data_IF_096964100759
#
_entry.id   IF_096964100759
#
_cell.length_a   1.000
_cell.length_b   1.000
_cell.length_c   1.000
_cell.angle_alpha   90.00
_cell.angle_beta   90.00
_cell.angle_gamma   90.00
#
_symmetry.space_group_name_H-M   'P 1'
#
loop_
_entity.id
_entity.type
_entity.pdbx_description
1 polymer ?
#
# COMPACT_ATOMS: atom_id res chain seq x y z
N UNK A 1 -12.14 -1.83 20.73
CA UNK A 1 -12.08 -1.81 19.50
C UNK A 1 -11.17 -2.24 18.54
N UNK A 2 -10.68 -3.34 17.48
CA UNK A 2 -9.44 -3.18 17.25
C UNK A 2 -9.12 -2.27 15.94
N UNK A 3 -8.44 -0.86 15.90
CA UNK A 3 -7.64 -0.20 15.17
C UNK A 3 -6.58 -1.12 14.49
N UNK A 4 -6.72 -0.81 12.88
CA UNK A 4 -5.38 -1.49 12.12
C UNK A 4 -4.96 -0.53 10.82
N UNK A 5 -3.69 -0.52 11.17
CA UNK A 5 -2.83 0.23 9.89
C UNK A 5 -2.22 -0.74 8.93
N UNK A 6 -3.21 -0.32 7.74
CA UNK A 6 -2.14 -0.84 6.57
C UNK A 6 -0.69 0.07 5.97
N UNK A 7 0.33 -0.06 5.69
CA UNK A 7 0.90 0.81 4.44
C UNK A 7 1.44 -0.68 3.56
N UNK A 8 1.46 -0.04 2.40
CA UNK A 8 2.35 -1.05 1.55
C UNK A 8 3.60 -0.07 1.08
N UNK A 9 4.70 -0.51 0.40
CA UNK A 9 5.90 -0.20 0.12
C UNK A 9 5.82 1.52 -0.82
N UNK A 10 6.22 2.26 -0.18
CA UNK A 10 6.39 3.62 -1.17
C UNK A 10 6.65 3.26 -2.82
N UNK A 11 6.25 3.60 -4.10
CA UNK A 11 6.44 3.15 -5.01
C UNK A 11 7.22 4.88 -5.01
N UNK A 12 8.32 4.09 -5.78
CA UNK A 12 9.96 5.28 -5.95
C UNK A 12 9.01 6.13 -7.45
N UNK A 13 9.05 7.62 -7.22
CA UNK A 13 8.14 8.33 -7.88
C UNK A 13 8.86 7.98 -9.72
N UNK A 14 10.01 7.72 -9.89
CA UNK A 14 10.86 7.36 -11.20
C UNK A 14 10.56 6.12 -11.38
N UNK A 15 9.64 6.30 -13.04
CA UNK A 15 9.86 4.95 -13.33
C UNK A 15 8.66 4.85 -13.56
N UNK A 16 7.91 4.00 -14.52
CA UNK A 16 6.60 3.13 -14.59
C UNK A 16 6.47 1.95 -14.11
N UNK A 17 5.62 2.13 -13.34
CA UNK A 17 5.12 0.79 -12.29
C UNK A 17 4.71 -0.60 -13.08
N UNK A 18 5.34 -1.63 -13.06
CA UNK A 18 4.88 -2.93 -13.47
C UNK A 18 4.52 -3.93 -12.81
N UNK A 19 3.66 -4.88 -13.38
CA UNK A 19 2.77 -5.52 -12.69
C UNK A 19 2.80 -6.35 -11.52
N UNK A 20 4.73 -6.42 -11.33
CA UNK A 20 5.09 -6.70 -10.28
C UNK A 20 5.18 -6.15 -8.70
N UNK A 21 5.42 -4.80 -9.10
CA UNK A 21 5.35 -3.67 -8.02
C UNK A 21 3.87 -3.96 -7.64
N UNK A 22 3.07 -3.70 -8.36
CA UNK A 22 1.28 -3.88 -8.06
C UNK A 22 0.95 -5.28 -7.04
N UNK A 23 1.63 -6.33 -7.50
CA UNK A 23 0.99 -7.30 -7.28
C UNK A 23 1.80 -7.63 -5.76
N UNK A 24 2.89 -7.28 -5.91
CA UNK A 24 4.13 -7.47 -4.67
C UNK A 24 4.06 -6.55 -3.30
N UNK A 25 3.12 -5.63 -3.31
CA UNK A 25 2.91 -4.58 -2.10
C UNK A 25 0.98 -3.81 -2.41
N UNK A 26 1.00 -3.63 -3.12
CA UNK A 26 -0.09 -1.98 -3.29
C UNK A 26 -1.51 -3.02 -3.61
N UNK A 27 -1.40 -4.25 -4.34
CA UNK A 27 -2.66 -5.11 -4.29
C UNK A 27 -2.82 -5.98 -3.28
N UNK A 28 -2.03 -6.72 -2.58
CA UNK A 28 -2.76 -7.49 -1.12
C UNK A 28 -2.59 -6.44 -0.48
N UNK A 29 -2.08 -5.36 -0.57
CA UNK A 29 -2.47 -4.70 0.58
C UNK A 29 -4.15 -4.10 1.16
N UNK A 30 -4.06 -3.65 -0.33
CA UNK A 30 -5.51 -3.36 -0.42
C UNK A 30 -6.50 -3.98 -0.33
N UNK A 31 -6.63 -5.50 -0.39
CA UNK A 31 -7.33 -6.36 -0.62
C UNK A 31 -7.57 -6.71 1.00
N UNK A 32 -6.57 -6.85 1.75
CA UNK A 32 -6.64 -6.77 2.59
C UNK A 32 -7.63 -5.88 4.00
N UNK A 33 -7.12 -4.51 3.33
CA UNK A 33 -7.60 -3.30 4.15
C UNK A 33 -9.56 -3.44 3.74
N UNK A 34 -9.76 -3.95 2.45
CA UNK A 34 -11.22 -3.95 2.43
C UNK A 34 -11.75 -5.07 2.83
N UNK A 35 -11.09 -6.53 3.18
CA UNK A 35 -11.53 -7.62 4.10
C UNK A 35 -11.68 -7.30 5.40
N UNK A 36 -10.83 -6.02 6.06
CA UNK A 36 -10.69 -5.85 7.17
C UNK A 36 -11.99 -5.32 7.79
N UNK A 37 -12.35 -3.77 6.41
CA UNK A 37 -13.37 -3.25 6.95
C UNK A 37 -14.63 -3.75 6.41
N UNK A 38 -14.80 -4.63 5.63
CA UNK A 38 -15.86 -5.76 5.31
C UNK A 38 -16.30 -6.48 6.95
N UNK A 39 -15.59 -6.80 7.67
CA UNK A 39 -15.26 -7.09 8.99
C UNK A 39 -15.68 -6.16 9.81
N UNK A 40 -16.16 -4.82 9.78
CA UNK A 40 -16.37 -4.15 10.57
C UNK A 40 -15.32 -3.35 11.43
N UNK A 41 -13.83 -3.63 10.87
CA UNK A 41 -12.79 -3.22 11.72
C UNK A 41 -12.05 -1.83 11.41
N UNK A 42 -12.36 -0.79 12.07
CA UNK A 42 -11.53 0.39 11.98
C UNK A 42 -10.18 0.38 11.46
N UNK A 43 -10.07 0.89 9.81
CA UNK A 43 -8.71 0.15 8.83
C UNK A 43 -8.80 2.12 8.37
N UNK A 44 -7.12 2.04 8.30
CA UNK A 44 -6.64 3.04 7.63
C UNK A 44 -5.36 2.22 7.11
N UNK A 45 -5.69 2.89 5.44
CA UNK A 45 -5.15 2.00 4.68
C UNK A 45 -3.66 3.07 3.88
N UNK A 46 -3.21 3.28 3.96
CA UNK A 46 -1.50 4.84 3.55
C UNK A 46 -1.18 4.00 2.23
N UNK A 47 -0.83 4.68 1.57
CA UNK A 47 0.64 4.57 0.59
C UNK A 47 0.83 6.07 0.31
N UNK A 48 2.24 6.39 -0.61
CA UNK A 48 2.67 7.92 -1.24
C UNK A 48 3.63 7.26 -1.97
N UNK A 49 4.10 8.21 -2.65
CA UNK A 49 5.45 8.15 -3.45
C UNK A 49 6.56 8.53 -3.15
N UNK A 50 7.67 7.47 -2.68
CA UNK A 50 9.07 8.03 -2.37
C UNK A 50 9.76 9.17 -3.64
N UNK A 51 10.61 10.22 -3.25
CA UNK A 51 10.74 10.87 -3.67
C UNK A 51 12.02 11.21 -4.13
N UNK A 52 12.82 10.69 -2.97
CA UNK A 52 14.14 11.37 -2.23
C UNK A 52 15.32 10.27 -2.57
N UNK A 53 16.12 10.59 -2.50
CA UNK A 53 17.52 9.59 -3.26
C UNK A 53 18.04 9.83 -4.79
N UNK A 54 18.92 9.35 -4.65
CA UNK A 54 20.12 9.63 -6.04
C UNK A 54 19.45 8.56 -6.83
N UNK A 55 18.56 9.02 -7.82
CA UNK A 55 17.96 7.91 -9.00
C UNK A 55 19.32 6.87 -9.67
N UNK A 56 18.71 5.40 -9.62
CA UNK A 56 19.57 4.44 -10.49
C UNK A 56 18.84 4.85 -11.87
#
# INVERSE_FOLDING_TARGET
>A
MTRILITSALPYINGIKHLGNLAGSMLPADVYARFQRARGRETLYICATDEHGTPA
#
